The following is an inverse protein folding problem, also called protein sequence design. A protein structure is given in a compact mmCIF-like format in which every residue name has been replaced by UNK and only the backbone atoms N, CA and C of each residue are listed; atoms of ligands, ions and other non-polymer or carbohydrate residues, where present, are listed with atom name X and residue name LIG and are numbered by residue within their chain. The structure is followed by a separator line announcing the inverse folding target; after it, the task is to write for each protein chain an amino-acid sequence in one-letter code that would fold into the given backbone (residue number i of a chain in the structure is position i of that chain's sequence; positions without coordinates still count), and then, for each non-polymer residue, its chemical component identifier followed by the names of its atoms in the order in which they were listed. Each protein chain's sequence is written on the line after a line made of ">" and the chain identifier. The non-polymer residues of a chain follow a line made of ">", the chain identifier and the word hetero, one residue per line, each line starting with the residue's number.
data_IF_270706130016
#
_entry.id   IF_270706130016
#
_cell.length_a   1.000
_cell.length_b   1.000
_cell.length_c   1.000
_cell.angle_alpha   90.00
_cell.angle_beta   90.00
_cell.angle_gamma   90.00
#
_symmetry.space_group_name_H-M   'P 1'
#
loop_
_entity.id
_entity.type
_entity.pdbx_description
1 polymer ?
#
# COMPACT_ATOMS: atom_id res chain seq x y z
N UNK A 1 28.17 -34.23 43.62
CA UNK A 1 27.00 -35.03 43.21
C UNK A 1 26.00 -33.92 43.53
N UNK A 2 25.37 -32.94 42.88
CA UNK A 2 25.02 -32.46 41.38
C UNK A 2 24.19 -32.44 41.00
N UNK A 3 22.50 -31.95 40.65
CA UNK A 3 21.66 -31.86 39.98
C UNK A 3 20.49 -32.52 39.81
N UNK A 4 19.39 -32.19 40.39
CA UNK A 4 18.26 -32.02 40.01
C UNK A 4 17.18 -31.60 40.53
N UNK A 5 17.42 -30.03 41.11
CA UNK A 5 16.35 -29.11 41.24
C UNK A 5 16.84 -27.99 39.92
N UNK A 6 15.89 -28.07 38.96
CA UNK A 6 15.23 -26.75 37.81
C UNK A 6 14.63 -27.37 37.34
N UNK A 7 13.42 -26.51 36.55
CA UNK A 7 12.66 -26.86 35.73
C UNK A 7 11.37 -27.75 35.88
N UNK A 8 10.03 -27.48 36.20
CA UNK A 8 9.48 -27.15 35.15
C UNK A 8 8.40 -25.48 35.53
N UNK A 9 8.79 -24.87 35.89
CA UNK A 9 8.05 -23.35 36.15
C UNK A 9 8.80 -22.19 35.23
N UNK A 10 9.25 -22.29 34.00
CA UNK A 10 9.48 -21.87 32.94
C UNK A 10 9.30 -21.90 31.34
N UNK A 11 8.00 -22.35 31.44
CA UNK A 11 7.15 -22.80 30.30
C UNK A 11 5.72 -21.83 30.45
N UNK A 12 5.42 -21.16 31.41
CA UNK A 12 4.45 -20.41 31.25
C UNK A 12 4.59 -18.98 30.88
N UNK A 13 5.90 -18.59 31.04
CA UNK A 13 5.93 -16.82 30.74
C UNK A 13 6.25 -16.80 28.96
N UNK A 14 6.56 -17.27 28.06
CA UNK A 14 6.47 -16.83 26.88
C UNK A 14 4.99 -17.04 25.64
N UNK A 15 3.96 -16.91 26.63
CA UNK A 15 3.01 -16.84 25.47
C UNK A 15 1.54 -15.92 26.21
N UNK A 16 2.87 -14.15 26.25
CA UNK A 16 1.79 -13.34 26.47
C UNK A 16 2.14 -12.16 25.74
N UNK A 17 2.70 -12.20 24.65
CA UNK A 17 3.45 -10.85 24.08
C UNK A 17 2.96 -10.61 22.77
N UNK A 18 2.18 -11.69 22.21
CA UNK A 18 1.73 -11.30 20.49
C UNK A 18 -0.13 -11.13 20.36
N UNK A 19 -0.53 -9.81 21.29
CA UNK A 19 -1.49 -9.53 20.97
C UNK A 19 -0.80 -8.32 19.49
N UNK A 20 -1.79 -8.74 18.63
CA UNK A 20 -1.21 -7.91 17.30
C UNK A 20 -2.00 -6.13 18.15
N UNK A 21 -1.19 -5.27 17.60
CA UNK A 21 -1.74 -3.97 18.11
C UNK A 21 -2.34 -3.68 17.09
N UNK A 22 -3.35 -3.57 16.93
CA UNK A 22 -4.77 -3.37 16.15
C UNK A 22 -4.72 -1.72 16.28
N UNK A 23 -3.55 -0.94 15.31
CA UNK A 23 -4.28 0.57 15.37
C UNK A 23 -5.22 0.84 14.62
N UNK A 24 -6.14 1.48 15.03
CA UNK A 24 -7.64 1.96 14.33
C UNK A 24 -6.66 2.45 13.04
N UNK A 25 -7.34 2.52 11.79
CA UNK A 25 -6.76 2.49 10.78
C UNK A 25 -7.24 4.24 10.68
N UNK A 26 -6.08 4.76 11.16
CA UNK A 26 -6.24 6.57 10.96
C UNK A 26 -6.17 6.74 9.84
N UNK A 27 -6.85 8.41 9.46
CA UNK A 27 -6.57 8.94 8.40
C UNK A 27 -5.54 8.80 7.41
N UNK A 28 -4.00 8.80 8.30
CA UNK A 28 -2.54 8.84 7.96
C UNK A 28 -2.53 7.64 6.77
N UNK A 29 -2.77 6.18 7.48
CA UNK A 29 -2.95 5.18 6.48
C UNK A 29 -3.84 5.15 5.46
N UNK A 30 -4.87 5.65 5.80
CA UNK A 30 -6.16 5.60 4.54
C UNK A 30 -5.48 6.79 3.36
N UNK A 31 -4.85 7.41 3.78
CA UNK A 31 -4.19 8.43 2.77
C UNK A 31 -2.92 7.44 2.19
N UNK A 32 -2.20 7.10 2.92
CA UNK A 32 -1.10 6.11 2.41
C UNK A 32 -1.23 5.05 1.07
N UNK A 33 -2.27 4.29 2.17
CA UNK A 33 -2.72 3.37 0.79
C UNK A 33 -3.62 3.87 -0.52
N UNK A 34 -4.77 5.07 0.01
CA UNK A 34 -5.22 5.62 -1.40
C UNK A 34 -3.59 6.25 -2.34
N UNK A 35 -2.46 6.66 -1.95
CA UNK A 35 -1.80 7.63 -2.45
C UNK A 35 -0.61 5.94 -3.55
N UNK A 36 -0.53 5.00 -2.23
CA UNK A 36 0.22 3.83 -3.45
C UNK A 36 -0.76 3.43 -4.26
N UNK A 37 -1.52 3.28 -4.02
CA UNK A 37 -2.98 2.74 -4.99
C UNK A 37 -3.11 4.03 -6.19
N UNK A 38 -3.40 5.03 -6.12
CA UNK A 38 -3.16 6.17 -7.54
C UNK A 38 -1.91 5.72 -8.02
N UNK A 39 -0.71 5.56 -7.36
CA UNK A 39 0.75 6.01 -8.16
C UNK A 39 0.80 4.61 -8.92
N UNK A 40 0.30 3.13 -8.48
CA UNK A 40 0.37 2.29 -9.39
C UNK A 40 -0.41 2.19 -10.30
N UNK A 41 -1.63 2.56 -10.24
CA UNK A 41 -2.26 3.06 -11.43
C UNK A 41 -2.34 4.12 -12.55
N UNK A 42 -1.85 5.10 -11.85
CA UNK A 42 -0.96 5.76 -12.19
C UNK A 42 0.14 5.34 -13.52
N UNK A 43 1.25 4.39 -12.89
CA UNK A 43 2.34 4.29 -13.47
C UNK A 43 1.59 2.78 -14.81
N UNK A 44 0.90 2.26 -14.49
CA UNK A 44 0.07 1.31 -15.67
C UNK A 44 -0.60 2.51 -16.50
N UNK A 45 -1.23 3.56 -16.82
CA UNK A 45 -1.38 4.26 -17.48
C UNK A 45 -0.48 5.21 -18.35
N UNK A 46 1.03 5.36 -17.71
CA UNK A 46 1.94 5.97 -17.86
C UNK A 46 3.79 5.32 -18.11
N UNK A 47 3.38 4.31 -18.94
CA UNK A 47 4.58 3.36 -19.09
C UNK A 47 5.91 4.04 -19.23
N UNK A 48 6.16 5.21 -20.16
CA UNK A 48 6.75 6.04 -20.21
C UNK A 48 7.85 6.47 -19.19
N UNK A 49 6.26 7.34 -18.39
CA UNK A 49 7.41 7.71 -16.86
C UNK A 49 7.36 6.53 -16.00
N UNK A 50 7.04 5.32 -16.28
CA UNK A 50 7.37 4.42 -15.23
C UNK A 50 8.91 4.50 -15.75
N UNK A 51 9.54 4.01 -16.62
CA UNK A 51 10.20 3.72 -17.14
C UNK A 51 11.98 5.35 -17.39
N UNK A 52 11.00 6.63 -17.15
CA UNK A 52 11.43 7.49 -17.16
C UNK A 52 12.28 7.68 -15.34
N UNK A 53 11.33 7.42 -14.33
CA UNK A 53 12.07 6.75 -12.80
C UNK A 53 12.92 5.29 -12.58
N UNK A 54 12.95 4.81 -13.35
CA UNK A 54 13.67 3.65 -13.18
C UNK A 54 13.12 2.50 -12.49
N UNK A 55 11.60 2.51 -13.17
CA UNK A 55 10.02 1.41 -12.88
C UNK A 55 10.22 0.86 -14.90
N UNK A 56 10.96 -0.48 -14.19
CA UNK A 56 11.22 -1.48 -15.61
C UNK A 56 9.90 -2.49 -16.02
N UNK A 57 8.58 -2.52 -14.74
CA UNK A 57 7.53 -3.43 -15.10
C UNK A 57 6.72 -3.11 -16.02
N UNK A 58 7.07 -2.07 -16.62
CA UNK A 58 5.91 -1.76 -18.04
C UNK A 58 6.55 -1.37 -19.34
N UNK A 59 7.98 -1.94 -19.47
CA UNK A 59 9.11 -1.45 -20.19
C UNK A 59 8.36 -2.12 -21.72
N UNK A 60 7.45 -3.03 -21.69
CA UNK A 60 6.86 -3.36 -22.94
C UNK A 60 5.52 -3.10 -23.55
N UNK A 61 5.37 -1.68 -22.56
CA UNK A 61 3.80 -1.22 -23.07
C UNK A 61 4.28 -0.01 -24.03
N UNK A 62 3.27 0.77 -24.59
CA UNK A 62 3.34 1.61 -25.32
C UNK A 62 1.90 2.43 -25.59
N UNK A 63 1.63 3.88 -24.31
CA UNK A 63 0.57 4.21 -24.46
C UNK A 63 0.15 4.89 -25.59
N UNK A 64 -0.87 5.09 -26.48
CA UNK A 64 -1.65 5.99 -27.29
C UNK A 64 -2.18 6.99 -26.40
N UNK A 65 -1.32 8.07 -25.77
CA UNK A 65 -1.78 8.70 -24.48
C UNK A 65 -2.72 9.90 -25.15
N UNK A 66 -2.72 9.88 -26.60
CA UNK A 66 -3.83 11.30 -27.19
C UNK A 66 -4.89 10.87 -27.34
N UNK A 67 -5.28 9.67 -27.48
CA UNK A 67 -6.15 8.80 -27.56
C UNK A 67 -7.64 9.05 -26.63
N UNK A 68 -8.60 9.35 -27.96
CA UNK A 68 -9.56 9.66 -26.89
C UNK A 68 -10.28 8.61 -25.54
N UNK A 69 -9.67 7.26 -25.50
CA UNK A 69 -10.46 6.41 -24.65
C UNK A 69 -8.71 6.62 -23.56
N UNK A 70 -7.68 6.67 -23.85
CA UNK A 70 -6.46 7.19 -23.10
C UNK A 70 -7.01 8.17 -22.17
N UNK A 71 -7.22 8.99 -23.06
CA UNK A 71 -7.80 10.77 -22.12
C UNK A 71 -8.67 9.97 -20.99
N UNK A 72 -9.79 9.37 -21.45
CA UNK A 72 -11.09 8.50 -20.83
C UNK A 72 -10.38 8.35 -19.60
N UNK A 73 -9.86 7.47 -19.34
CA UNK A 73 -8.97 6.33 -18.90
C UNK A 73 -8.23 7.33 -17.78
N UNK A 74 -7.60 8.21 -18.08
CA UNK A 74 -7.03 9.19 -17.11
C UNK A 74 -7.75 10.34 -16.21
N UNK A 75 -8.82 10.47 -16.99
CA UNK A 75 -9.75 11.55 -16.25
C UNK A 75 -10.75 10.70 -15.22
N UNK A 76 -11.12 8.93 -15.83
CA UNK A 76 -11.68 8.67 -14.93
C UNK A 76 -11.04 8.04 -13.63
N UNK A 77 -10.03 7.67 -13.34
CA UNK A 77 -8.84 7.64 -12.64
C UNK A 77 -8.97 9.00 -11.67
N UNK A 78 -8.36 10.07 -12.91
CA UNK A 78 -8.40 11.47 -11.47
C UNK A 78 -9.61 11.57 -11.06
N UNK A 79 -10.65 11.59 -11.22
CA UNK A 79 -12.35 11.65 -10.40
C UNK A 79 -12.49 10.48 -9.55
N UNK A 80 -11.62 9.18 -9.30
CA UNK A 80 -12.30 8.32 -8.81
C UNK A 80 -11.21 8.48 -7.60
N UNK A 81 -9.89 8.84 -8.10
CA UNK A 81 -9.67 9.33 -6.47
C UNK A 81 -9.27 10.76 -6.04
N UNK A 82 -9.68 11.52 -6.73
CA UNK A 82 -10.26 12.76 -6.35
C UNK A 82 -11.82 12.87 -4.83
N UNK A 83 -12.47 11.45 -5.60
CA UNK A 83 -13.76 11.49 -4.81
C UNK A 83 -13.67 10.73 -3.46
N UNK A 84 -12.03 9.68 -3.58
CA UNK A 84 -11.69 8.96 -2.60
C UNK A 84 -11.14 9.51 -1.01
N UNK A 85 -10.17 10.39 -1.84
CA UNK A 85 -9.62 11.59 -0.77
C UNK A 85 -10.71 12.26 -0.28
N UNK A 86 -11.50 12.84 -1.12
CA UNK A 86 -12.33 13.74 -0.17
C UNK A 86 -13.36 12.98 1.26
N UNK A 87 -13.46 11.66 1.29
CA UNK A 87 -14.07 10.62 2.47
C UNK A 87 -12.94 11.17 3.02
N UNK A 88 -11.96 10.85 3.58
CA UNK A 88 -10.81 10.89 4.67
C UNK A 88 -11.14 11.81 5.00
N UNK A 89 -11.29 11.79 6.63
CA UNK A 89 -11.28 12.98 7.47
C UNK A 89 -9.82 13.52 7.60
N UNK A 90 -9.40 14.79 7.87
CA UNK A 90 -8.34 15.07 8.52
C UNK A 90 -8.52 15.34 10.40
N UNK A 91 -7.56 14.57 10.76
CA UNK A 91 -7.23 14.46 12.22
C UNK A 91 -7.05 15.84 12.84
#
# INVERSE_FOLDING_TARGET
>A
MLNRILLPLLVWYFAAAANPVILPVGAGSQLQELFEDYFEEFLQLNPLFATSIGDHRYNDQLAIDISESHRRKQEEMARRYLAAIGRIERA
#
